data_IF_847973588390
#
_entry.id   IF_847973588390
#
_cell.length_a   1.000
_cell.length_b   1.000
_cell.length_c   1.000
_cell.angle_alpha   90.00
_cell.angle_beta   90.00
_cell.angle_gamma   90.00
#
_symmetry.space_group_name_H-M   'P 1'
#
loop_
_entity.id
_entity.type
_entity.pdbx_description
1 polymer ?
#
# COMPACT_ATOMS: atom_id res chain seq x y z
N UNK A 1 -18.58 -24.60 14.46
CA UNK A 1 -17.04 -24.26 14.12
C UNK A 1 -16.57 -24.58 12.80
N UNK A 2 -16.15 -23.15 12.02
CA UNK A 2 -15.43 -23.55 10.84
C UNK A 2 -13.90 -24.24 11.36
N UNK A 3 -13.39 -24.83 10.90
CA UNK A 3 -12.16 -25.43 10.61
C UNK A 3 -11.32 -24.09 10.70
N UNK A 4 -10.45 -23.73 11.77
CA UNK A 4 -9.13 -22.88 11.59
C UNK A 4 -8.21 -22.80 10.41
N UNK A 5 -8.42 -21.90 9.66
CA UNK A 5 -7.95 -21.86 8.33
C UNK A 5 -6.28 -22.10 9.08
N UNK A 6 -5.76 -23.35 7.76
CA UNK A 6 -4.44 -24.09 7.81
C UNK A 6 -3.00 -22.55 7.77
N UNK A 7 -1.96 -23.08 8.26
CA UNK A 7 -0.94 -22.28 8.10
C UNK A 7 -0.61 -21.59 7.05
N UNK A 8 -0.49 -22.79 5.93
CA UNK A 8 -0.56 -22.20 4.57
C UNK A 8 -1.43 -21.41 4.03
N UNK A 9 -2.53 -21.52 4.48
CA UNK A 9 -4.08 -20.70 3.96
C UNK A 9 -3.10 -19.31 4.16
N UNK A 10 -3.28 -19.47 5.53
CA UNK A 10 -3.00 -18.06 6.38
C UNK A 10 -1.79 -17.52 5.91
N UNK A 11 -0.67 -18.01 5.50
CA UNK A 11 0.28 -17.44 4.82
C UNK A 11 0.16 -16.51 3.48
N UNK A 12 -0.76 -17.76 2.17
CA UNK A 12 -0.89 -17.43 1.18
C UNK A 12 -1.84 -16.38 1.19
N UNK A 13 -2.58 -16.15 2.19
CA UNK A 13 -3.40 -14.94 2.19
C UNK A 13 -2.58 -13.60 2.75
N UNK A 14 -1.76 -13.66 3.44
CA UNK A 14 -1.03 -12.54 3.67
C UNK A 14 0.17 -12.21 2.69
N UNK A 15 0.57 -13.17 1.69
CA UNK A 15 1.59 -13.03 0.61
C UNK A 15 0.65 -12.18 -0.33
N UNK A 16 -0.11 -12.52 -0.83
CA UNK A 16 -1.80 -11.81 -1.52
C UNK A 16 -2.10 -10.52 -1.01
N UNK A 17 -2.20 -10.19 -0.04
CA UNK A 17 -2.42 -8.94 0.98
C UNK A 17 -1.55 -8.03 1.05
N UNK A 18 0.13 -8.81 1.27
CA UNK A 18 1.22 -7.91 0.80
C UNK A 18 1.37 -7.08 -0.63
N UNK A 19 0.98 -8.26 -1.48
CA UNK A 19 1.08 -7.99 -3.34
C UNK A 19 0.23 -6.84 -3.63
N UNK A 20 -1.44 -6.73 -2.74
CA UNK A 20 -1.64 -5.72 -3.05
C UNK A 20 -1.55 -4.51 -2.60
N UNK A 21 -0.91 -4.50 -1.10
CA UNK A 21 -0.84 -3.19 -0.55
C UNK A 21 0.71 -2.70 -1.25
N UNK A 22 1.92 -3.39 -2.10
CA UNK A 22 2.83 -3.12 -2.63
C UNK A 22 2.10 -2.56 -4.03
N UNK A 23 1.58 -3.31 -4.77
CA UNK A 23 1.44 -3.03 -6.25
C UNK A 23 0.29 -1.75 -6.37
N UNK A 24 -0.74 -1.29 -5.63
CA UNK A 24 -1.42 -0.26 -5.79
C UNK A 24 -0.61 0.93 -5.10
N UNK A 25 -0.04 0.36 -3.83
CA UNK A 25 0.67 2.12 -3.25
C UNK A 25 1.66 2.22 -3.58
N UNK A 26 2.87 1.51 -3.72
CA UNK A 26 3.53 2.06 -4.72
C UNK A 26 3.63 2.21 -5.83
N UNK A 27 3.09 1.52 -6.53
CA UNK A 27 2.34 1.39 -8.57
C UNK A 27 1.59 3.06 -7.80
N UNK A 28 0.79 3.52 -7.30
CA UNK A 28 0.30 4.78 -7.41
C UNK A 28 1.65 6.03 -7.45
N UNK A 29 2.62 5.72 -6.59
CA UNK A 29 3.61 6.58 -6.71
C UNK A 29 4.60 6.82 -7.48
N UNK A 30 4.54 5.30 -7.93
CA UNK A 30 5.11 5.27 -9.78
C UNK A 30 4.90 5.83 -10.55
N UNK A 31 2.99 5.34 -10.64
CA UNK A 31 2.39 6.34 -11.88
C UNK A 31 2.65 7.68 -11.64
N UNK A 32 2.58 8.45 -10.33
CA UNK A 32 2.62 9.69 -10.21
C UNK A 32 3.94 10.28 -10.59
N UNK A 33 5.17 9.60 -10.22
CA UNK A 33 6.39 10.30 -10.59
C UNK A 33 6.50 10.37 -12.27
N UNK A 34 5.99 9.03 -13.04
CA UNK A 34 6.06 8.89 -14.38
C UNK A 34 5.21 9.51 -14.93
N UNK A 35 3.80 10.05 -14.60
CA UNK A 35 3.34 11.58 -15.00
C UNK A 35 3.76 12.86 -14.99
N UNK A 36 4.67 13.17 -13.87
CA UNK A 36 5.21 14.10 -13.77
C UNK A 36 6.53 14.49 -14.42
N UNK A 37 6.99 13.29 -15.18
CA UNK A 37 8.18 13.29 -15.67
C UNK A 37 8.69 14.93 -16.78
N UNK A 38 9.43 15.56 -16.48
CA UNK A 38 9.95 16.67 -17.12
C UNK A 38 9.32 17.85 -16.63
N UNK A 39 8.63 17.86 -15.52
CA UNK A 39 7.87 19.18 -14.85
C UNK A 39 9.45 19.50 -14.20
N UNK A 40 9.39 21.26 -14.20
CA UNK A 40 10.65 22.17 -14.04
C UNK A 40 10.29 22.60 -13.05
N UNK A 41 8.68 22.45 -12.73
CA UNK A 41 8.08 23.51 -11.36
C UNK A 41 8.61 23.48 -10.47
N UNK A 42 9.46 24.19 -9.56
CA UNK A 42 9.05 23.74 -8.52
C UNK A 42 10.71 23.59 -8.17
N UNK A 43 10.98 23.05 -6.48
CA UNK A 43 12.62 22.73 -6.08
C UNK A 43 13.13 21.41 -6.18
N UNK A 44 13.99 21.01 -6.57
CA UNK A 44 14.54 19.60 -6.28
C UNK A 44 14.06 18.56 -5.29
N UNK A 45 13.59 19.46 -4.11
CA UNK A 45 13.22 18.74 -3.09
C UNK A 45 11.99 18.75 -3.05
N UNK A 46 10.97 19.47 -3.62
CA UNK A 46 9.52 19.49 -3.43
C UNK A 46 8.53 19.21 -4.72
N UNK A 47 9.66 19.58 -6.41
CA UNK A 47 8.79 19.47 -7.19
C UNK A 47 9.31 18.81 -8.81
N UNK A 48 10.78 18.73 -8.62
CA UNK A 48 11.06 18.56 -9.76
C UNK A 48 11.18 17.37 -10.48
N UNK A 49 10.12 16.68 -10.97
CA UNK A 49 10.23 15.52 -11.50
C UNK A 49 9.33 14.81 -10.47
N UNK A 50 8.97 15.37 -9.01
CA UNK A 50 8.96 14.58 -8.26
C UNK A 50 6.98 14.58 -7.93
N UNK A 51 6.91 14.10 -6.79
CA UNK A 51 5.54 13.79 -6.21
C UNK A 51 5.17 15.18 -5.67
N UNK A 52 4.66 15.84 -6.47
CA UNK A 52 3.82 17.03 -6.03
C UNK A 52 4.09 17.86 -6.83
N UNK A 53 4.39 17.58 -8.32
CA UNK A 53 4.90 18.78 -9.35
C UNK A 53 3.67 19.06 -10.50
N UNK A 54 2.81 18.19 -10.20
CA UNK A 54 1.61 18.90 -11.32
C UNK A 54 0.53 19.63 -10.07
N UNK A 55 0.23 18.60 -8.75
CA UNK A 55 -0.65 18.81 -8.50
C UNK A 55 -0.69 19.43 -6.35
N UNK A 56 0.97 19.22 -6.62
CA UNK A 56 1.20 19.21 -4.93
C UNK A 56 0.86 18.75 -3.62
N UNK A 57 -0.15 18.68 -2.62
CA UNK A 57 0.01 17.78 -1.74
C UNK A 57 -1.34 17.33 -1.82
N UNK A 58 -2.32 17.39 -3.26
CA UNK A 58 -3.02 16.31 -3.76
C UNK A 58 -3.00 15.17 -4.24
N UNK A 59 -1.48 15.27 -4.41
CA UNK A 59 -0.85 13.79 -5.26
C UNK A 59 -0.60 12.84 -3.96
N UNK A 60 -0.08 13.88 -2.77
CA UNK A 60 0.12 13.03 -1.55
C UNK A 60 -0.61 12.26 -1.01
N UNK A 61 -1.80 13.73 -1.08
CA UNK A 61 -3.24 12.64 -0.57
C UNK A 61 -3.62 11.57 -1.49
N UNK A 62 -3.44 11.58 -2.55
CA UNK A 62 -4.24 10.54 -3.56
C UNK A 62 -3.11 8.85 -3.30
N UNK A 63 -2.12 9.38 -3.19
CA UNK A 63 -1.05 8.19 -2.51
C UNK A 63 -1.52 7.33 -1.75
N UNK A 64 -1.61 8.30 -0.42
CA UNK A 64 -2.06 7.73 0.49
C UNK A 64 -3.38 7.32 0.93
N UNK A 65 -4.81 7.76 0.06
CA UNK A 65 -5.93 7.17 -0.28
C UNK A 65 -5.96 5.81 -0.97
N UNK A 66 -4.53 5.83 -1.67
CA UNK A 66 -4.77 4.50 -2.45
C UNK A 66 -3.54 3.08 -1.75
N UNK A 67 -3.17 3.32 -0.92
CA UNK A 67 -2.37 2.63 0.52
C UNK A 67 -3.81 2.54 1.05
N UNK A 68 -3.91 3.12 1.45
CA UNK A 68 -5.77 3.47 2.98
C UNK A 68 -6.53 2.23 2.18
N UNK A 69 -7.26 2.75 1.00
CA UNK A 69 -7.81 1.77 0.38
C UNK A 69 -7.66 0.20 0.44
N UNK A 70 -6.32 0.40 -0.41
CA UNK A 70 -6.14 -1.29 -0.91
C UNK A 70 -5.99 -1.87 0.74
N UNK A 71 -5.52 -1.26 2.03
CA UNK A 71 -5.15 -1.53 3.15
C UNK A 71 -6.68 -2.12 3.49
N UNK A 72 -7.64 -1.21 3.59
CA UNK A 72 -9.26 -1.34 3.86
C UNK A 72 -9.88 -2.58 2.85
N UNK A 73 -9.19 -2.69 1.93
CA UNK A 73 -9.89 -4.13 0.97
C UNK A 73 -8.85 -5.32 1.55
N UNK A 74 -7.90 -5.17 1.85
CA UNK A 74 -7.56 -6.29 2.22
C UNK A 74 -7.49 -6.88 3.55
N UNK A 75 -8.03 -6.01 4.17
CA UNK A 75 -8.56 -6.41 5.64
C UNK A 75 -9.85 -7.00 5.49
N UNK A 76 -10.84 -6.33 4.72
CA UNK A 76 -12.11 -6.79 4.78
C UNK A 76 -11.79 -8.27 3.83
N UNK A 77 -11.03 -9.00 3.19
CA UNK A 77 -11.28 -10.21 2.46
C UNK A 77 -10.09 -11.28 2.99
N UNK A 78 -9.29 -11.04 3.66
CA UNK A 78 -8.10 -11.64 4.28
C UNK A 78 -8.33 -11.68 5.47
N UNK A 79 -8.71 -10.77 6.15
CA UNK A 79 -8.86 -10.37 7.96
C UNK A 79 -9.51 -11.74 8.44
N UNK A 80 -10.12 -12.52 8.05
CA UNK A 80 -10.78 -13.29 8.60
C UNK A 80 -10.24 -14.80 8.31
N UNK A 81 -9.45 -14.75 7.28
CA UNK A 81 -8.78 -15.74 7.15
C UNK A 81 -7.18 -16.07 7.87
N UNK A 82 -6.32 -14.74 7.84
CA UNK A 82 -5.09 -14.48 8.53
C UNK A 82 -4.98 -13.88 9.62
N UNK A 83 -5.61 -12.67 10.08
CA UNK A 83 -5.80 -11.38 10.45
C UNK A 83 -5.30 -10.61 9.54
N UNK A 84 -4.73 -10.22 8.08
CA UNK A 84 -4.38 -9.61 7.27
C UNK A 84 -3.38 -8.79 8.02
N UNK A 85 -1.88 -9.11 8.70
CA UNK A 85 -1.04 -8.23 8.99
C UNK A 85 -0.31 -7.30 7.78
N UNK A 86 0.06 -8.13 6.49
CA UNK A 86 0.31 -7.65 5.64
C UNK A 86 2.03 -6.70 5.43
N UNK A 87 2.40 -6.86 7.05
CA UNK A 87 3.60 -6.27 6.89
C UNK A 87 4.27 -6.79 7.89
N UNK A 88 5.60 -7.29 8.28
CA UNK A 88 6.10 -8.04 9.51
C UNK A 88 6.33 -7.22 10.64
N UNK A 89 5.82 -5.67 11.06
CA UNK A 89 6.37 -4.91 12.13
C UNK A 89 5.17 -5.05 12.76
N UNK A 90 4.00 -4.97 12.33
CA UNK A 90 2.62 -5.41 12.48
C UNK A 90 2.52 -7.18 13.43
N UNK A 91 3.15 -7.71 12.44
CA UNK A 91 3.10 -9.16 13.21
C UNK A 91 4.26 -9.39 14.40
N UNK A 92 5.05 -8.83 13.85
CA UNK A 92 6.13 -8.78 15.86
C UNK A 92 5.89 -7.98 16.56
N UNK A 93 4.59 -6.83 16.10
CA UNK A 93 4.26 -6.29 17.79
C UNK A 93 3.25 -6.91 17.98
N UNK A 94 2.26 -7.94 17.20
CA UNK A 94 1.67 -9.09 18.21
C UNK A 94 1.94 -9.79 18.40
N UNK A 95 3.35 -10.56 18.61
CA UNK A 95 3.88 -11.69 18.63
C UNK A 95 3.81 -11.87 20.54
N UNK A 96 3.05 -12.53 20.62
CA UNK A 96 2.85 -13.16 22.29
C UNK A 96 2.20 -14.42 22.67
#
# INVERSE_FOLDING_TARGET
MDPEPTLIKKCLAEFIGTFILVYIGAGAAAITILLTKGETWGSVFLCEGGIGALGGIAEWLAIGFAFAIAVAASIYIFGHISGCHINPAVTIALWQ
#
